data_IF_009397887740
#
_entry.id   IF_009397887740
#
_cell.length_a   1.000
_cell.length_b   1.000
_cell.length_c   1.000
_cell.angle_alpha   90.00
_cell.angle_beta   90.00
_cell.angle_gamma   90.00
#
_symmetry.space_group_name_H-M   'P 1'
#
loop_
_entity.id
_entity.type
_entity.pdbx_description
1 polymer ?
#
# COMPACT_ATOMS: atom_id res chain seq x y z
N UNK A 1 -8.02 0.48 0.49
CA UNK A 1 -8.59 -0.47 1.52
C UNK A 1 -9.07 -1.05 1.27
N UNK A 2 -9.04 -2.67 1.89
CA UNK A 2 -10.15 -3.66 2.29
C UNK A 2 -10.55 -4.44 0.65
N UNK A 3 -9.30 -4.41 -0.23
CA UNK A 3 -9.21 -5.12 -1.17
C UNK A 3 -9.88 -3.93 -2.35
N UNK A 4 -10.35 -2.74 -2.10
CA UNK A 4 -11.10 -1.39 -2.56
C UNK A 4 -10.19 -0.64 -2.84
N UNK A 5 -10.17 -0.22 -4.27
CA UNK A 5 -8.91 1.05 -4.45
C UNK A 5 -9.60 2.54 -4.17
N UNK A 6 -9.30 3.42 -3.60
CA UNK A 6 -9.77 4.84 -2.95
C UNK A 6 -8.50 5.58 -3.64
N UNK A 7 -9.35 7.18 -3.53
CA UNK A 7 -8.68 7.90 -3.83
C UNK A 7 -7.77 8.71 -2.60
N UNK A 8 -6.30 9.38 -2.98
CA UNK A 8 -5.86 9.98 -2.04
C UNK A 8 -6.66 11.45 -2.15
N UNK A 9 -6.59 12.00 -0.61
CA UNK A 9 -7.82 13.26 -0.26
C UNK A 9 -6.48 14.31 0.51
N UNK A 10 -6.82 15.29 -0.26
CA UNK A 10 -5.89 16.52 0.42
C UNK A 10 -4.09 15.81 -0.25
N UNK A 11 -3.21 16.43 1.14
CA UNK A 11 -1.92 16.28 0.76
C UNK A 11 -0.87 15.61 1.47
N UNK A 12 -0.05 15.14 1.02
CA UNK A 12 0.72 13.87 1.63
C UNK A 12 1.49 14.51 2.56
N UNK A 13 1.64 14.23 3.56
CA UNK A 13 2.62 14.71 4.92
C UNK A 13 3.58 13.79 5.17
N UNK A 14 4.54 14.15 6.02
CA UNK A 14 6.16 13.75 6.39
C UNK A 14 5.63 12.05 6.25
N UNK A 15 4.63 11.86 7.69
CA UNK A 15 4.28 10.48 7.98
C UNK A 15 2.94 9.99 7.93
N UNK A 16 1.67 10.76 7.36
CA UNK A 16 0.44 10.75 7.09
C UNK A 16 0.34 10.56 5.69
N UNK A 17 -0.72 10.35 5.13
CA UNK A 17 -1.68 10.12 4.12
C UNK A 17 -3.01 10.29 4.48
N UNK A 18 -3.97 10.68 3.39
CA UNK A 18 -5.48 10.84 3.89
C UNK A 18 -6.07 10.25 2.03
N UNK A 19 -7.17 9.51 2.62
CA UNK A 19 -8.04 8.73 2.26
C UNK A 19 -9.19 9.28 1.71
N UNK A 20 -10.03 9.31 0.61
CA UNK A 20 -11.16 9.59 0.52
C UNK A 20 -11.83 8.29 0.67
N UNK A 21 -12.66 8.30 2.14
CA UNK A 21 -14.19 6.90 2.43
C UNK A 21 -15.72 7.67 2.42
N UNK A 22 -15.84 8.51 1.42
CA UNK A 22 -17.08 9.00 1.11
C UNK A 22 -17.99 7.65 0.51
N UNK A 23 -18.73 7.47 1.47
CA UNK A 23 -20.07 6.28 0.73
C UNK A 23 -19.61 5.15 1.24
N UNK A 24 -18.56 4.99 2.04
CA UNK A 24 -17.80 3.96 3.18
C UNK A 24 -18.23 3.48 4.57
N UNK A 25 -18.80 2.95 4.94
CA UNK A 25 -18.73 2.89 6.33
C UNK A 25 -18.46 1.79 6.83
N UNK A 26 -18.36 0.73 6.03
CA UNK A 26 -17.45 -0.42 6.22
C UNK A 26 -15.72 -0.63 6.15
N UNK A 27 -15.65 0.62 6.34
CA UNK A 27 -13.78 0.89 6.69
C UNK A 27 -13.96 0.69 8.39
N UNK A 28 -13.14 0.23 8.97
CA UNK A 28 -12.52 0.40 10.40
C UNK A 28 -11.37 1.39 11.04
N UNK A 29 -11.09 1.48 11.75
CA UNK A 29 -9.38 1.54 12.29
C UNK A 29 -8.65 0.34 12.71
N UNK A 30 -7.69 0.52 11.80
CA UNK A 30 -6.91 -0.99 12.27
C UNK A 30 -7.15 -1.52 10.88
N UNK A 31 -8.08 -1.55 9.53
CA UNK A 31 -7.90 -2.39 8.63
C UNK A 31 -6.73 -2.23 8.02
N UNK A 32 -6.34 -3.19 7.08
CA UNK A 32 -5.26 -2.89 6.23
C UNK A 32 -5.53 -2.30 5.25
N UNK A 33 -4.58 -1.64 4.75
CA UNK A 33 -4.20 -0.55 3.42
C UNK A 33 -2.72 -1.21 2.68
N UNK A 34 -3.17 -1.51 1.70
CA UNK A 34 -2.11 -1.69 0.24
C UNK A 34 -1.92 -0.60 -0.24
N UNK A 35 -0.69 0.05 0.22
CA UNK A 35 0.24 1.22 -0.92
C UNK A 35 0.51 0.77 -2.28
N UNK A 36 0.99 -0.12 -2.32
CA UNK A 36 1.33 -1.04 -3.33
C UNK A 36 1.55 -2.72 -3.06
N UNK A 37 1.21 -3.71 -3.93
CA UNK A 37 0.78 -5.05 -4.14
C UNK A 37 0.57 -5.50 -4.90
N UNK A 38 -0.93 -6.84 -5.02
CA UNK A 38 -0.82 -7.47 -5.94
C UNK A 38 -2.36 -6.69 -6.25
N UNK A 39 -2.81 -6.03 -5.84
CA UNK A 39 -4.54 -5.36 -5.97
C UNK A 39 -4.38 -4.06 -6.63
N UNK A 40 -2.54 -3.53 -6.45
CA UNK A 40 -2.34 -2.25 -6.63
C UNK A 40 -0.81 -2.07 -7.34
N UNK A 41 -0.41 -2.14 -8.85
CA UNK A 41 0.75 -2.70 -9.13
C UNK A 41 1.76 -0.99 -8.44
N UNK A 42 3.04 -1.93 -7.87
CA UNK A 42 4.10 -0.47 -7.45
C UNK A 42 4.41 0.63 -8.77
N UNK A 43 4.41 -0.31 -10.32
CA UNK A 43 4.43 0.56 -11.19
C UNK A 43 3.28 1.37 -11.80
N UNK A 44 2.27 1.67 -11.15
CA UNK A 44 1.24 1.99 -11.61
C UNK A 44 1.07 3.27 -10.22
N UNK A 45 1.79 2.81 -9.12
CA UNK A 45 2.00 3.89 -8.15
C UNK A 45 3.06 4.78 -8.79
N UNK A 46 4.03 4.72 -9.35
CA UNK A 46 5.42 4.92 -9.71
C UNK A 46 4.85 6.04 -10.74
N UNK A 47 3.70 5.62 -11.61
CA UNK A 47 3.58 6.35 -12.78
C UNK A 47 2.76 7.81 -12.21
N UNK A 48 1.69 7.60 -11.02
CA UNK A 48 1.06 8.53 -10.39
C UNK A 48 1.76 9.60 -9.68
N UNK A 49 3.38 9.22 -9.57
CA UNK A 49 4.35 9.79 -8.87
C UNK A 49 5.37 10.80 -9.77
N UNK A 50 5.83 10.29 -10.56
CA UNK A 50 6.27 10.93 -12.11
C UNK A 50 7.67 10.07 -12.29
N UNK A 51 7.80 8.93 -11.35
CA UNK A 51 8.89 8.06 -11.18
C UNK A 51 8.68 6.68 -11.72
N UNK A 52 9.33 5.95 -11.37
CA UNK A 52 9.40 4.20 -11.78
C UNK A 52 9.14 3.56 -10.32
N UNK A 53 9.06 2.02 -10.47
CA UNK A 53 8.96 1.36 -9.67
C UNK A 53 9.93 0.87 -8.67
N UNK A 54 10.95 0.73 -9.58
CA UNK A 54 12.71 0.83 -8.55
C UNK A 54 12.89 2.12 -7.77
N UNK A 55 12.31 3.36 -7.96
CA UNK A 55 12.97 4.67 -6.88
C UNK A 55 11.72 4.73 -5.82
N UNK A 56 10.59 3.89 -6.41
CA UNK A 56 9.47 3.82 -5.01
C UNK A 56 10.18 2.49 -3.84
N UNK A 57 10.44 1.59 -4.41
CA UNK A 57 11.39 0.33 -3.72
C UNK A 57 12.50 0.44 -3.03
N UNK A 58 13.32 1.38 -3.65
CA UNK A 58 14.57 1.39 -3.18
C UNK A 58 14.97 2.65 -2.22
N UNK A 59 13.49 3.40 -2.33
CA UNK A 59 12.93 4.58 -1.24
C UNK A 59 12.78 4.13 0.04
N UNK A 60 12.32 3.22 -0.08
CA UNK A 60 11.69 2.54 1.59
C UNK A 60 12.96 2.79 2.46
N UNK A 61 12.83 3.32 3.15
CA UNK A 61 13.44 3.78 4.32
C UNK A 61 13.70 2.88 5.16
N UNK A 62 15.03 2.59 6.15
CA UNK A 62 15.08 1.91 7.21
C UNK A 62 14.01 1.45 8.35
N UNK A 63 13.52 2.60 8.44
CA UNK A 63 12.12 3.16 9.57
C UNK A 63 11.18 1.67 9.00
N UNK A 64 10.69 1.10 8.30
CA UNK A 64 9.98 0.64 8.04
C UNK A 64 10.14 -1.47 8.30
N UNK A 65 9.34 -1.55 9.15
CA UNK A 65 9.31 -2.81 9.66
C UNK A 65 9.26 -4.11 8.66
N UNK A 66 10.52 -4.89 8.48
CA UNK A 66 10.56 -5.77 7.12
C UNK A 66 10.03 -7.02 8.11
N UNK A 67 8.72 -7.61 7.19
CA UNK A 67 8.40 -8.78 7.30
C UNK A 67 8.44 -9.92 5.83
N UNK A 68 9.39 -10.70 6.38
CA UNK A 68 9.44 -11.57 5.10
C UNK A 68 9.09 -12.96 5.22
N UNK A 69 7.93 -12.92 4.42
CA UNK A 69 7.32 -14.56 4.35
C UNK A 69 7.75 -15.51 3.77
N UNK A 70 8.17 -16.95 4.03
CA UNK A 70 8.62 -17.67 3.29
C UNK A 70 7.28 -18.41 3.06
N UNK A 71 7.45 -18.69 1.95
CA UNK A 71 6.29 -19.92 0.98
C UNK A 71 6.11 -21.56 1.82
N UNK A 72 6.74 -21.91 2.42
CA UNK A 72 6.78 -22.82 3.34
C UNK A 72 6.25 -23.34 4.55
N UNK A 73 4.30 -23.64 3.77
CA UNK A 73 3.25 -24.43 4.85
C UNK A 73 2.49 -24.37 3.74
N UNK A 74 2.53 -25.52 3.37
CA UNK A 74 1.07 -25.93 2.33
C UNK A 74 1.53 -27.19 1.51
N UNK A 75 2.45 -28.00 1.81
CA UNK A 75 2.75 -29.08 1.08
C UNK A 75 3.11 -29.86 1.95
N UNK A 76 2.01 -30.45 2.86
CA UNK A 76 1.51 -31.85 3.66
C UNK A 76 0.95 -32.49 2.54
N UNK A 77 1.58 -33.94 1.85
CA UNK A 77 0.94 -35.17 1.18
C UNK A 77 0.29 -35.59 1.78
#
# INVERSE_FOLDING_TARGET
VNGERVPLAGTVSMDMITVDLTGRDDVRVGDPVELWGPNLPVAEVAQHAGTIGYDLLAGMTSRLPRIYVNESAGMTR
#
